data_IF_811588691799
#
_entry.id   IF_811588691799
#
_cell.length_a   1.000
_cell.length_b   1.000
_cell.length_c   1.000
_cell.angle_alpha   90.00
_cell.angle_beta   90.00
_cell.angle_gamma   90.00
#
_symmetry.space_group_name_H-M   'P 1'
#
loop_
_entity.id
_entity.type
_entity.pdbx_description
1 polymer ?
#
# COMPACT_ATOMS: atom_id res chain seq x y z
N UNK A 1 11.68 14.44 10.38
CA UNK A 1 11.13 13.60 10.88
C UNK A 1 9.53 13.75 10.92
N UNK A 2 8.58 12.97 10.58
CA UNK A 2 7.31 13.61 10.69
C UNK A 2 6.50 13.48 9.61
N UNK A 3 7.61 13.71 8.14
CA UNK A 3 6.91 14.26 6.78
C UNK A 3 5.99 12.47 6.52
N UNK A 4 4.55 12.44 6.25
CA UNK A 4 3.76 11.73 5.53
C UNK A 4 3.80 11.60 4.14
N UNK A 5 3.86 10.26 3.47
CA UNK A 5 3.66 10.27 1.77
C UNK A 5 2.55 11.29 1.66
N UNK A 6 2.90 12.03 0.71
CA UNK A 6 1.48 13.01 0.22
C UNK A 6 0.80 12.07 -0.88
N UNK A 7 -0.58 13.13 -1.02
CA UNK A 7 -0.94 11.96 -2.18
C UNK A 7 -0.47 11.79 -3.37
N UNK A 8 0.24 12.55 -3.70
CA UNK A 8 0.90 12.80 -5.06
C UNK A 8 2.13 11.73 -5.21
N UNK A 9 2.73 12.00 -4.14
CA UNK A 9 4.01 10.46 -4.13
C UNK A 9 3.19 9.03 -4.00
N UNK A 10 1.87 8.86 -3.19
CA UNK A 10 0.97 7.48 -3.02
C UNK A 10 0.72 7.18 -4.29
N UNK A 11 0.16 7.99 -4.96
CA UNK A 11 -0.11 7.79 -6.53
C UNK A 11 1.26 7.67 -7.98
N UNK A 12 1.87 8.08 -7.60
CA UNK A 12 3.12 7.65 -8.35
C UNK A 12 3.67 6.34 -7.83
N UNK A 13 4.03 6.16 -6.33
CA UNK A 13 4.23 4.68 -6.73
C UNK A 13 3.15 3.56 -6.71
N UNK A 14 1.47 4.00 -6.80
CA UNK A 14 0.64 2.84 -7.43
C UNK A 14 1.10 2.98 -8.79
N UNK A 15 1.55 3.94 -9.74
CA UNK A 15 1.46 3.49 -11.19
C UNK A 15 2.65 3.53 -11.44
N UNK A 16 3.81 3.61 -10.78
CA UNK A 16 5.04 2.95 -10.93
C UNK A 16 5.11 1.77 -10.89
N UNK A 17 4.53 1.00 -9.58
CA UNK A 17 4.04 -0.43 -9.49
C UNK A 17 3.87 -1.18 -10.50
N UNK A 18 2.59 -0.59 -11.15
CA UNK A 18 1.58 -1.09 -11.75
C UNK A 18 1.74 -0.82 -13.48
N UNK A 19 2.90 -0.33 -13.68
CA UNK A 19 3.79 -0.16 -14.83
C UNK A 19 4.86 -1.14 -15.11
N UNK A 20 5.17 -1.03 -14.00
CA UNK A 20 6.67 -2.44 -13.54
C UNK A 20 5.94 -3.62 -13.99
N UNK A 21 5.06 -4.22 -13.13
CA UNK A 21 4.62 -5.37 -12.66
C UNK A 21 3.70 -5.58 -14.65
N UNK A 22 3.39 -5.12 -15.05
CA UNK A 22 2.26 -4.96 -16.28
C UNK A 22 1.16 -5.00 -16.07
N UNK A 23 0.38 -4.84 -14.35
CA UNK A 23 -0.81 -5.52 -13.79
C UNK A 23 -1.33 -4.24 -13.41
N UNK A 24 -2.50 -4.07 -12.78
CA UNK A 24 -2.93 -2.91 -11.82
C UNK A 24 -2.54 -3.43 -10.11
N UNK A 25 -1.95 -2.07 -9.61
CA UNK A 25 -1.74 -2.56 -8.56
C UNK A 25 -2.35 -2.30 -7.51
N UNK A 26 -3.23 -2.82 -6.41
CA UNK A 26 -4.17 -2.06 -5.46
C UNK A 26 -3.11 -1.84 -4.23
N UNK A 27 -3.05 -0.47 -4.13
CA UNK A 27 -2.24 0.05 -3.13
C UNK A 27 -2.75 0.72 -1.79
N UNK A 28 -2.83 0.33 -1.02
CA UNK A 28 -3.28 0.82 0.52
C UNK A 28 -2.18 1.66 1.44
N UNK A 29 -2.78 1.61 2.51
CA UNK A 29 -1.82 1.87 3.78
C UNK A 29 -2.34 0.77 4.95
N UNK A 30 -1.87 0.60 5.90
CA UNK A 30 -2.76 -0.46 7.37
C UNK A 30 -3.74 0.81 7.94
N UNK A 31 -3.92 1.87 7.62
CA UNK A 31 -4.86 2.87 8.25
C UNK A 31 -6.28 2.84 7.46
N UNK A 32 -6.29 2.29 6.12
CA UNK A 32 -7.25 2.20 5.01
C UNK A 32 -8.20 0.88 5.32
N UNK A 33 -7.58 -0.06 6.22
CA UNK A 33 -7.78 -1.41 6.30
C UNK A 33 -9.09 -1.00 6.87
N UNK A 34 -10.07 -1.53 6.67
CA UNK A 34 -11.44 -2.00 7.69
C UNK A 34 -11.35 -2.53 9.06
N UNK A 35 -11.49 -2.12 10.45
CA UNK A 35 -11.37 -2.87 11.38
C UNK A 35 -11.12 -4.09 11.86
N UNK A 36 -12.73 -4.61 11.13
CA UNK A 36 -13.07 -6.15 11.45
C UNK A 36 -12.27 -6.60 10.15
N UNK A 37 -11.60 -6.51 9.63
CA UNK A 37 -10.00 -7.43 8.64
C UNK A 37 -8.98 -7.10 8.93
N UNK A 38 -8.66 -5.92 9.65
CA UNK A 38 -7.52 -5.61 9.48
C UNK A 38 -6.01 -6.32 10.63
N UNK A 39 -6.59 -6.79 11.62
CA UNK A 39 -5.74 -8.02 11.82
C UNK A 39 -5.11 -9.29 11.09
N UNK A 40 -6.12 -9.88 10.97
CA UNK A 40 -6.33 -10.68 9.94
C UNK A 40 -5.26 -10.15 8.77
N UNK A 41 -5.31 -9.39 8.14
CA UNK A 41 -4.67 -9.01 6.92
C UNK A 41 -3.43 -9.20 7.33
N UNK A 42 -3.30 -8.07 8.35
CA UNK A 42 -2.13 -8.00 8.62
C UNK A 42 -1.07 -9.35 8.97
N UNK A 43 -1.55 -9.91 9.77
CA UNK A 43 -1.50 -11.48 10.09
C UNK A 43 -0.99 -12.23 8.88
N UNK A 44 -1.18 -11.78 7.27
CA UNK A 44 -1.08 -12.70 6.72
C UNK A 44 -0.09 -11.60 5.46
N UNK A 45 0.51 -10.79 5.84
CA UNK A 45 1.00 -9.73 5.28
C UNK A 45 2.22 -10.45 4.84
N UNK A 46 3.11 -10.43 4.11
CA UNK A 46 4.74 -10.87 3.16
C UNK A 46 5.44 -9.20 3.22
N UNK A 47 6.12 -9.59 4.23
CA UNK A 47 7.44 -8.72 4.83
C UNK A 47 8.54 -8.93 3.70
N UNK A 48 9.15 -8.34 2.40
CA UNK A 48 10.39 -8.42 1.70
C UNK A 48 10.94 -8.07 2.42
N UNK A 49 12.62 -8.13 1.94
CA UNK A 49 14.00 -7.55 2.10
C UNK A 49 14.34 -6.94 1.12
#
# INVERSE_FOLDING_TARGET
>A
PGAAVGLFEFIRLKRELSDLLGMEVDLGTPDALHPALKEDILKEAVHVA
#
